data_IF_531588559468
#
_entry.id   IF_531588559468
#
_cell.length_a   1.000
_cell.length_b   1.000
_cell.length_c   1.000
_cell.angle_alpha   90.00
_cell.angle_beta   90.00
_cell.angle_gamma   90.00
#
_symmetry.space_group_name_H-M   'P 1'
#
loop_
_entity.id
_entity.type
_entity.pdbx_description
1 polymer ?
#
# COMPACT_ATOMS: atom_id res chain seq x y z
N UNK A 1 5.69 -6.38 -22.57
CA UNK A 1 5.18 -5.46 -23.65
C UNK A 1 6.37 -4.11 -24.09
N UNK A 2 7.54 -3.95 -24.72
CA UNK A 2 8.34 -2.54 -25.16
C UNK A 2 7.83 -2.05 -26.25
N UNK A 3 7.08 -2.72 -26.80
CA UNK A 3 7.07 -1.57 -28.33
C UNK A 3 5.22 -0.63 -27.92
N UNK A 4 4.49 -1.48 -27.40
CA UNK A 4 3.59 -0.40 -27.32
C UNK A 4 3.31 0.72 -26.69
N UNK A 5 2.83 2.06 -26.92
CA UNK A 5 3.45 3.37 -26.60
C UNK A 5 2.59 4.19 -24.95
N UNK A 6 2.24 2.54 -24.05
CA UNK A 6 1.45 2.61 -23.05
C UNK A 6 1.87 3.90 -22.45
N UNK A 7 2.93 4.40 -21.79
CA UNK A 7 2.74 5.76 -20.91
C UNK A 7 2.24 6.94 -22.13
N UNK A 8 2.07 7.07 -22.99
CA UNK A 8 1.59 7.95 -23.91
C UNK A 8 -0.06 7.69 -24.18
N UNK A 9 -0.41 6.49 -23.97
CA UNK A 9 -2.26 6.17 -24.03
C UNK A 9 -2.73 6.42 -22.34
N UNK A 10 -1.76 6.05 -21.37
CA UNK A 10 -2.27 6.08 -20.16
C UNK A 10 -2.72 7.26 -19.26
N UNK A 11 -4.05 7.61 -19.95
CA UNK A 11 -4.87 8.85 -19.22
C UNK A 11 -4.75 9.25 -18.06
N UNK A 12 -5.11 7.92 -16.75
CA UNK A 12 -4.85 7.97 -15.26
C UNK A 12 -3.42 7.81 -14.80
N UNK A 13 -2.80 9.15 -14.42
CA UNK A 13 -1.34 8.69 -13.66
C UNK A 13 -2.03 9.34 -12.52
N UNK A 14 -1.59 7.92 -11.44
CA UNK A 14 -1.47 8.20 -10.05
C UNK A 14 -0.30 8.07 -9.54
N UNK A 15 0.13 9.48 -8.97
CA UNK A 15 1.83 9.94 -8.67
C UNK A 15 1.36 9.59 -7.13
N UNK A 16 1.19 8.34 -6.59
CA UNK A 16 0.88 8.20 -5.43
C UNK A 16 2.35 8.44 -4.34
N UNK A 17 3.24 8.36 -4.58
CA UNK A 17 4.59 8.45 -4.02
C UNK A 17 4.64 10.50 -4.12
N UNK A 18 4.07 10.81 -5.01
CA UNK A 18 4.25 12.41 -5.00
C UNK A 18 2.53 13.10 -3.89
N UNK A 19 1.95 12.14 -3.80
CA UNK A 19 0.34 12.24 -2.72
C UNK A 19 1.30 12.04 -1.36
N UNK A 20 1.38 10.52 -1.21
CA UNK A 20 1.84 10.34 0.29
C UNK A 20 2.55 11.33 1.11
N UNK A 21 3.40 11.73 0.60
CA UNK A 21 4.20 13.11 1.32
C UNK A 21 3.12 14.07 2.24
N UNK A 22 2.10 13.94 1.76
CA UNK A 22 1.49 15.20 2.16
C UNK A 22 0.17 14.53 3.53
N UNK A 23 0.45 13.00 3.65
CA UNK A 23 -0.30 11.71 4.80
C UNK A 23 0.54 12.71 5.89
N UNK A 24 -0.32 12.08 6.90
CA UNK A 24 0.24 11.95 8.51
C UNK A 24 -0.50 11.07 9.53
N UNK A 25 -1.41 10.74 8.85
CA UNK A 25 -2.30 9.67 9.82
C UNK A 25 -1.71 8.48 9.55
N UNK A 26 -1.83 7.38 9.93
CA UNK A 26 -1.91 5.70 10.55
C UNK A 26 -1.51 5.89 9.42
N UNK A 27 -0.50 4.24 8.82
CA UNK A 27 0.00 3.96 7.41
C UNK A 27 -0.32 2.14 7.32
N UNK A 28 -1.14 1.61 7.19
CA UNK A 28 -1.19 0.28 7.13
C UNK A 28 -0.84 -0.31 5.44
N UNK A 29 0.04 -0.93 4.67
CA UNK A 29 0.10 -1.48 3.82
C UNK A 29 0.26 -3.28 3.71
N UNK A 30 -0.02 -3.29 2.43
CA UNK A 30 0.15 -5.19 2.22
C UNK A 30 0.81 -5.10 1.02
N UNK A 31 1.18 -5.96 0.46
CA UNK A 31 2.09 -6.51 -0.69
C UNK A 31 2.17 -8.19 -0.99
N UNK A 32 2.18 -8.18 -1.87
CA UNK A 32 2.85 -10.29 -1.89
C UNK A 32 3.66 -9.84 -2.93
N UNK A 33 4.73 -10.60 -2.98
CA UNK A 33 6.01 -11.00 -3.65
C UNK A 33 5.70 -11.74 -5.01
N UNK A 34 4.80 -12.17 -4.84
CA UNK A 34 4.56 -12.67 -6.05
C UNK A 34 3.55 -12.14 -7.11
N UNK A 35 2.80 -10.96 -6.51
CA UNK A 35 2.09 -10.08 -7.57
C UNK A 35 2.60 -9.60 -8.78
N UNK A 36 2.67 -10.41 -9.67
CA UNK A 36 2.90 -9.86 -11.26
C UNK A 36 2.25 -8.93 -11.67
N UNK A 37 1.48 -8.28 -11.30
CA UNK A 37 0.46 -6.81 -12.01
C UNK A 37 0.94 -5.76 -11.27
N UNK A 38 1.32 -5.50 -9.94
CA UNK A 38 1.81 -4.59 -9.25
C UNK A 38 3.30 -5.00 -8.18
N UNK A 39 4.56 -4.80 -9.30
CA UNK A 39 5.56 -5.49 -8.05
C UNK A 39 5.56 -4.78 -6.74
N UNK A 40 6.41 -5.70 -6.05
CA UNK A 40 6.64 -5.56 -4.46
C UNK A 40 7.13 -4.02 -4.45
N UNK A 41 8.36 -3.77 -5.12
CA UNK A 41 9.23 -2.91 -5.12
C UNK A 41 8.39 -1.52 -5.30
N UNK A 42 7.24 -1.04 -5.54
CA UNK A 42 6.51 -0.24 -5.51
C UNK A 42 5.79 0.20 -4.34
N UNK A 43 5.42 -1.06 -4.16
CA UNK A 43 5.21 -0.97 -2.61
C UNK A 43 6.23 -0.48 -1.34
N UNK A 44 7.15 -1.02 -1.63
CA UNK A 44 8.31 -0.24 -0.64
C UNK A 44 9.06 0.56 -1.09
N UNK A 45 8.44 1.67 -1.91
CA UNK A 45 9.05 3.01 -2.56
C UNK A 45 7.87 4.02 -2.21
N UNK A 46 6.50 3.16 -2.22
CA UNK A 46 5.47 4.30 -1.87
C UNK A 46 5.62 4.06 -0.05
N UNK A 47 5.99 3.26 0.87
CA UNK A 47 6.18 2.90 2.19
C UNK A 47 7.01 3.87 2.72
N UNK A 48 7.82 4.11 2.33
CA UNK A 48 9.41 4.40 2.23
C UNK A 48 9.55 6.46 2.17
N UNK A 49 9.00 6.72 0.92
CA UNK A 49 8.22 8.14 0.38
C UNK A 49 7.54 8.63 1.77
N UNK A 50 6.70 7.98 2.57
CA UNK A 50 5.41 7.55 3.38
C UNK A 50 6.11 8.71 4.61
N UNK A 51 5.60 9.98 5.01
CA UNK A 51 6.28 10.05 6.58
C UNK A 51 5.06 10.26 7.69
N UNK A 52 4.60 8.94 7.55
CA UNK A 52 3.84 8.46 8.67
C UNK A 52 3.96 8.20 10.29
N UNK A 53 4.23 9.06 11.13
CA UNK A 53 4.86 8.57 12.14
C UNK A 53 4.06 7.20 12.87
N UNK A 54 3.33 6.72 12.10
CA UNK A 54 2.86 5.53 12.26
C UNK A 54 2.68 4.60 11.10
N UNK A 55 3.51 3.45 10.43
CA UNK A 55 3.60 2.96 9.25
C UNK A 55 3.68 1.25 9.67
N UNK A 56 3.15 0.58 8.96
CA UNK A 56 3.40 -0.85 8.52
C UNK A 56 3.16 -1.49 7.03
N UNK A 57 4.39 -2.21 6.64
CA UNK A 57 4.37 -3.19 5.53
C UNK A 57 4.33 -4.51 5.67
N UNK A 58 3.07 -5.06 5.47
CA UNK A 58 3.07 -6.34 5.69
C UNK A 58 2.93 -6.98 4.39
N UNK A 59 4.52 -7.70 4.19
CA UNK A 59 5.09 -8.64 2.88
C UNK A 59 4.92 -9.89 2.69
N UNK A 60 3.99 -10.48 2.27
CA UNK A 60 3.53 -11.72 2.05
C UNK A 60 4.14 -12.66 0.49
N UNK A 61 4.79 -13.74 1.29
CA UNK A 61 5.30 -14.65 0.09
C UNK A 61 4.72 -15.25 -1.15
N UNK A 62 3.06 -15.38 -0.83
CA UNK A 62 2.38 -15.99 -1.60
C UNK A 62 1.04 -15.42 -2.21
N UNK A 63 1.23 -14.29 -1.63
CA UNK A 63 0.04 -13.46 -2.00
C UNK A 63 -0.10 -13.21 -3.46
N UNK A 64 -0.79 -13.20 -4.70
CA UNK A 64 -0.83 -12.89 -5.86
C UNK A 64 -2.28 -11.26 -6.13
N UNK A 65 -1.97 -11.05 -7.50
CA UNK A 65 -3.08 -9.58 -7.39
C UNK A 65 -4.36 -9.92 -7.00
N UNK A 66 -4.78 -11.24 -7.43
CA UNK A 66 -6.29 -11.66 -7.30
C UNK A 66 -6.66 -12.78 -5.84
N UNK A 67 -5.62 -13.28 -5.08
CA UNK A 67 -5.33 -13.80 -4.31
C UNK A 67 -6.41 -13.81 -3.08
N UNK A 68 -6.90 -14.85 -2.40
CA UNK A 68 -7.71 -14.19 -1.54
C UNK A 68 -6.67 -14.10 -0.14
N UNK A 69 -7.27 -12.83 0.89
CA UNK A 69 -6.74 -12.07 1.59
C UNK A 69 -6.50 -13.38 2.96
N UNK A 70 -5.28 -13.83 3.34
CA UNK A 70 -4.83 -14.51 4.20
C UNK A 70 -5.73 -14.21 5.77
N UNK A 71 -5.70 -15.09 6.11
CA UNK A 71 -6.04 -14.52 8.09
C UNK A 71 -5.37 -13.83 8.45
N UNK A 72 -3.56 -13.70 8.23
CA UNK A 72 -2.56 -12.80 9.01
C UNK A 72 -2.85 -11.26 8.65
N UNK A 73 -3.59 -11.15 7.42
CA UNK A 73 -3.55 -9.94 7.29
C UNK A 73 -4.81 -9.12 8.08
N UNK A 74 -6.06 -10.14 7.88
CA UNK A 74 -6.64 -9.72 9.13
C UNK A 74 -7.05 -9.44 10.52
N UNK A 75 -5.58 -10.47 11.01
CA UNK A 75 -5.04 -10.35 12.42
C UNK A 75 -4.27 -8.90 12.64
N UNK A 76 -3.37 -8.90 11.38
CA UNK A 76 -2.41 -7.40 11.88
C UNK A 76 -3.27 -6.32 11.58
N UNK A 77 -4.15 -6.51 11.02
CA UNK A 77 -4.82 -5.19 10.67
C UNK A 77 -5.67 -5.03 11.44
N UNK A 78 -6.63 -6.02 12.39
CA UNK A 78 -6.97 -5.71 13.78
C UNK A 78 -6.51 -5.26 14.61
N UNK A 79 -5.13 -5.59 15.07
CA UNK A 79 -3.83 -5.07 15.66
C UNK A 79 -3.83 -3.73 15.60
N UNK A 80 -3.66 -3.20 14.15
CA UNK A 80 -2.71 -2.18 13.68
C UNK A 80 -4.43 -1.01 14.07
N UNK A 81 -5.14 -1.52 14.07
CA UNK A 81 -6.33 -0.21 14.00
C UNK A 81 -6.76 -0.53 15.94
N UNK A 82 -6.50 -1.57 16.39
CA UNK A 82 -6.21 -1.55 18.14
C UNK A 82 -5.40 -0.50 18.37
N UNK A 83 -4.46 -0.51 17.96
CA UNK A 83 -3.11 -0.03 18.47
C UNK A 83 -3.38 2.01 18.38
N UNK A 84 -3.60 2.06 16.97
CA UNK A 84 -3.86 3.20 16.67
C UNK A 84 -5.47 3.51 16.20
N UNK A 85 -6.14 4.04 17.37
CA UNK A 85 -7.48 4.27 17.11
C UNK A 85 -7.72 5.55 16.41
N UNK A 86 -8.44 6.03 15.38
CA UNK A 86 -8.91 7.31 15.07
C UNK A 86 -8.78 7.88 16.02
N UNK A 87 -8.22 10.00 15.84
CA UNK A 87 -8.53 10.92 16.50
C UNK A 87 -10.18 11.05 16.48
N UNK A 88 -10.91 11.31 17.54
CA UNK A 88 -12.13 11.48 17.68
C UNK A 88 -12.15 12.45 16.90
N UNK A 89 -13.03 12.59 16.11
CA UNK A 89 -13.85 13.75 15.60
C UNK A 89 -14.34 15.13 16.21
N UNK A 90 -13.68 16.11 16.51
CA UNK A 90 -14.44 17.18 17.13
C UNK A 90 -14.94 17.41 16.01
N UNK A 91 -16.66 17.72 16.54
CA UNK A 91 -17.21 18.54 15.93
C UNK A 91 -17.28 20.18 15.65
#
# INVERSE_FOLDING_TARGET
>A
FPWLPVRMLMRNRYPSADKVIYYRGPLFQVHGTVDEVVPVRLARRLFEASPSPVKLLLVSETLSHNAAWPDEYFAELQSFLCQHPRPSRVR
#
